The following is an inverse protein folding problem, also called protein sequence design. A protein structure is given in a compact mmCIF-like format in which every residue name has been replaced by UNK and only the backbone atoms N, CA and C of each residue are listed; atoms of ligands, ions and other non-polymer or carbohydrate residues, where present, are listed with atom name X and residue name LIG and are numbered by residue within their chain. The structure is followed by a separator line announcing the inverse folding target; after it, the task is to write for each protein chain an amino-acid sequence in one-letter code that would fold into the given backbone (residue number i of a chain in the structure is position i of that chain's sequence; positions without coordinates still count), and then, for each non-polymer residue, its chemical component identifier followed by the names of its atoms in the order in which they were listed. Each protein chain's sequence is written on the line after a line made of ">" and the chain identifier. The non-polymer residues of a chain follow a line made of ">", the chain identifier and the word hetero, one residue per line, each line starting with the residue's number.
data_IF_496425322041
#
_entry.id   IF_496425322041
#
_cell.length_a   1.000
_cell.length_b   1.000
_cell.length_c   1.000
_cell.angle_alpha   90.00
_cell.angle_beta   90.00
_cell.angle_gamma   90.00
#
_symmetry.space_group_name_H-M   'P 1'
#
loop_
_entity.id
_entity.type
_entity.pdbx_description
1 polymer ?
#
# COMPACT_ATOMS: atom_id res chain seq x y z
N UNK A 1 -91.74 -15.89 47.59
CA UNK A 1 -90.63 -16.78 47.37
C UNK A 1 -89.80 -15.94 46.70
N UNK A 2 -88.60 -15.19 47.09
CA UNK A 2 -87.54 -14.18 46.09
C UNK A 2 -86.35 -15.17 45.73
N UNK A 3 -86.28 -15.53 44.85
CA UNK A 3 -84.90 -15.71 44.02
C UNK A 3 -84.09 -14.78 43.95
N UNK A 4 -83.11 -15.05 44.84
CA UNK A 4 -81.37 -14.19 45.07
C UNK A 4 -80.95 -14.25 43.56
N UNK A 5 -80.64 -14.17 42.21
CA UNK A 5 -79.97 -13.93 41.17
C UNK A 5 -78.24 -13.25 41.55
N UNK A 6 -77.17 -14.33 42.24
CA UNK A 6 -76.01 -13.63 42.68
C UNK A 6 -75.20 -13.64 40.69
N UNK A 7 -74.87 -12.52 40.63
CA UNK A 7 -74.45 -12.06 39.12
C UNK A 7 -72.65 -12.06 39.77
N UNK A 8 -72.06 -13.15 39.36
CA UNK A 8 -70.31 -13.23 39.51
C UNK A 8 -69.92 -12.68 38.19
N UNK A 9 -68.96 -11.81 38.39
CA UNK A 9 -68.71 -11.00 37.32
C UNK A 9 -67.11 -11.67 37.38
N UNK A 10 -66.94 -12.43 35.94
CA UNK A 10 -65.51 -12.78 35.35
C UNK A 10 -63.86 -11.85 35.55
N UNK A 11 -63.46 -11.25 36.08
CA UNK A 11 -62.31 -10.05 36.30
C UNK A 11 -61.52 -10.88 34.86
N UNK A 12 -61.39 -9.63 34.25
CA UNK A 12 -60.36 -9.28 32.58
C UNK A 12 -59.34 -9.66 33.89
N UNK A 13 -57.93 -10.77 33.45
CA UNK A 13 -57.18 -10.93 34.39
C UNK A 13 -55.85 -11.06 32.68
N UNK A 14 -56.70 -11.54 31.75
CA UNK A 14 -55.30 -12.63 30.44
C UNK A 14 -54.66 -11.26 29.89
N UNK A 15 -54.88 -9.47 29.94
CA UNK A 15 -54.04 -9.09 29.42
C UNK A 15 -52.96 -8.47 30.02
N UNK A 16 -52.31 -8.34 31.63
CA UNK A 16 -51.65 -8.49 32.16
C UNK A 16 -50.03 -9.60 31.84
N UNK A 17 -50.74 -11.16 31.93
CA UNK A 17 -49.96 -12.26 32.09
C UNK A 17 -49.43 -11.95 30.46
N UNK A 18 -50.08 -11.30 28.94
CA UNK A 18 -49.34 -11.54 28.24
C UNK A 18 -48.02 -10.27 28.00
N UNK A 19 -48.52 -9.36 28.49
CA UNK A 19 -47.84 -8.22 28.73
C UNK A 19 -46.51 -8.57 29.69
N UNK A 20 -46.12 -9.28 31.12
CA UNK A 20 -45.53 -9.76 31.21
C UNK A 20 -44.25 -10.86 30.35
N UNK A 21 -45.05 -11.60 29.78
CA UNK A 21 -44.22 -12.63 28.68
C UNK A 21 -43.86 -11.66 27.78
N UNK A 22 -44.12 -10.75 27.20
CA UNK A 22 -43.85 -9.58 26.27
C UNK A 22 -42.40 -9.24 26.84
N UNK A 23 -42.49 -8.67 28.18
CA UNK A 23 -41.45 -7.98 28.86
C UNK A 23 -40.05 -9.33 28.94
N UNK A 24 -40.30 -10.19 29.61
CA UNK A 24 -39.85 -10.88 30.00
C UNK A 24 -38.99 -11.83 28.21
N UNK A 25 -39.09 -11.68 27.61
CA UNK A 25 -38.70 -12.43 26.20
C UNK A 25 -38.14 -10.58 25.61
N UNK A 26 -38.86 -9.88 25.44
CA UNK A 26 -37.76 -8.50 24.99
C UNK A 26 -36.43 -8.22 26.18
N UNK A 27 -36.65 -8.96 27.45
CA UNK A 27 -35.39 -8.50 28.18
C UNK A 27 -34.81 -9.70 27.95
N UNK A 28 -34.74 -10.87 27.92
CA UNK A 28 -34.20 -12.65 27.16
C UNK A 28 -33.47 -12.02 26.10
N UNK A 29 -34.01 -11.60 25.11
CA UNK A 29 -34.03 -11.25 24.02
C UNK A 29 -32.56 -9.97 23.82
N UNK A 30 -32.71 -9.17 24.81
CA UNK A 30 -31.63 -7.82 24.95
C UNK A 30 -30.76 -8.34 25.39
N UNK A 31 -30.67 -9.04 26.35
CA UNK A 31 -29.44 -9.87 27.34
C UNK A 31 -28.65 -10.50 26.80
N UNK A 32 -29.17 -11.61 25.35
CA UNK A 32 -28.66 -12.39 24.66
C UNK A 32 -28.08 -11.62 23.34
N UNK A 33 -28.82 -11.09 22.67
CA UNK A 33 -27.97 -9.95 21.85
C UNK A 33 -26.55 -9.47 22.23
N UNK A 34 -26.94 -8.58 23.17
CA UNK A 34 -25.89 -7.45 24.09
C UNK A 34 -24.72 -8.82 24.17
N UNK A 35 -24.97 -9.24 24.73
CA UNK A 35 -23.76 -10.36 25.03
C UNK A 35 -22.84 -11.01 23.67
N UNK A 36 -23.71 -12.08 23.19
CA UNK A 36 -23.19 -12.76 21.91
C UNK A 36 -22.93 -12.32 20.78
N UNK A 37 -23.72 -10.89 20.37
CA UNK A 37 -23.82 -9.92 19.06
C UNK A 37 -22.34 -9.18 19.14
N UNK A 38 -22.41 -8.72 20.19
CA UNK A 38 -21.43 -7.92 19.92
C UNK A 38 -19.66 -8.59 19.91
N UNK A 39 -19.88 -9.65 20.89
CA UNK A 39 -18.93 -10.96 20.50
C UNK A 39 -18.47 -11.21 18.74
N UNK A 40 -19.66 -11.74 18.52
CA UNK A 40 -19.78 -12.42 16.58
C UNK A 40 -19.42 -11.26 16.06
N UNK A 41 -19.82 -9.97 16.08
CA UNK A 41 -19.30 -8.34 15.81
C UNK A 41 -17.88 -8.57 15.63
N UNK A 42 -17.11 -8.36 16.43
CA UNK A 42 -16.19 -8.04 17.23
C UNK A 42 -15.17 -9.50 16.35
N UNK A 43 -15.49 -10.24 16.22
CA UNK A 43 -14.76 -11.73 15.98
C UNK A 43 -14.67 -11.48 14.37
N UNK A 44 -16.14 -11.55 13.66
CA UNK A 44 -16.18 -10.74 11.96
C UNK A 44 -15.06 -9.84 11.88
N UNK A 45 -15.01 -8.75 12.63
CA UNK A 45 -13.99 -7.75 12.46
C UNK A 45 -12.49 -7.84 12.28
N UNK A 46 -12.50 -8.11 13.60
CA UNK A 46 -11.29 -9.02 13.37
C UNK A 46 -10.51 -9.94 12.60
N UNK A 47 -11.74 -11.00 12.54
CA UNK A 47 -11.27 -11.92 10.96
C UNK A 47 -10.79 -11.23 9.84
N UNK A 48 -11.52 -9.47 9.25
CA UNK A 48 -11.07 -9.22 7.73
C UNK A 48 -10.29 -8.49 8.13
N UNK A 49 -9.60 -7.76 9.48
CA UNK A 49 -8.47 -7.07 9.84
C UNK A 49 -7.62 -8.03 9.34
N UNK A 50 -7.38 -9.24 10.20
CA UNK A 50 -6.63 -10.30 9.55
C UNK A 50 -6.43 -10.74 8.72
N UNK A 51 -7.60 -11.04 7.93
CA UNK A 51 -7.01 -11.67 5.92
C UNK A 51 -6.70 -10.23 5.54
N UNK A 52 -7.24 -8.67 5.98
CA UNK A 52 -6.42 -7.33 4.64
C UNK A 52 -4.83 -7.43 5.17
N UNK A 53 -4.39 -7.56 6.33
CA UNK A 53 -2.87 -7.95 6.67
C UNK A 53 -2.44 -9.08 6.16
N UNK A 54 -2.69 -9.80 6.23
CA UNK A 54 -2.10 -11.47 5.39
C UNK A 54 -2.07 -10.88 4.02
N UNK A 55 -3.21 -10.62 3.48
CA UNK A 55 -2.99 -10.25 2.29
C UNK A 55 -2.03 -9.10 1.42
N UNK A 56 -2.02 -7.68 2.31
CA UNK A 56 -1.19 -7.04 2.09
C UNK A 56 0.50 -7.53 2.44
N UNK A 57 0.69 -8.21 3.31
CA UNK A 57 1.88 -9.00 3.56
C UNK A 57 2.12 -9.88 2.40
N UNK A 58 1.44 -10.92 1.56
CA UNK A 58 1.58 -10.94 0.45
C UNK A 58 2.10 -10.23 -1.06
N UNK A 59 1.11 -8.94 -0.58
CA UNK A 59 2.03 -7.50 -1.89
C UNK A 59 3.12 -7.57 -1.87
N UNK A 60 3.35 -7.33 -0.18
CA UNK A 60 5.16 -7.05 0.00
C UNK A 60 6.17 -7.56 -0.14
N UNK A 61 5.95 -9.25 -0.06
CA UNK A 61 6.56 -10.34 -0.54
C UNK A 61 6.63 -10.35 -2.01
N UNK A 62 5.49 -9.72 -2.91
CA UNK A 62 5.75 -9.72 -4.42
C UNK A 62 6.31 -8.46 -4.87
N UNK A 63 6.33 -7.89 -4.27
CA UNK A 63 7.57 -6.44 -4.39
C UNK A 63 8.86 -6.39 -3.92
N UNK A 64 9.42 -7.45 -2.91
CA UNK A 64 10.29 -8.14 -2.76
C UNK A 64 10.90 -8.76 -3.79
N UNK A 65 9.85 -9.90 -4.17
CA UNK A 65 10.50 -10.61 -5.95
C UNK A 65 10.63 -9.34 -6.63
N UNK A 66 9.82 -8.77 -7.04
CA UNK A 66 10.04 -7.08 -7.66
C UNK A 66 11.36 -6.73 -7.77
N UNK A 67 11.64 -6.54 -6.83
CA UNK A 67 13.38 -5.50 -6.09
C UNK A 67 14.40 -6.60 -6.47
N UNK A 68 14.13 -7.73 -6.23
CA UNK A 68 15.02 -8.45 -5.97
C UNK A 68 15.92 -9.23 -7.93
N UNK A 69 14.71 -9.33 -8.52
CA UNK A 69 14.26 -10.21 -9.87
C UNK A 69 15.10 -9.18 -10.59
N UNK A 70 15.76 -7.82 -10.62
CA UNK A 70 16.02 -7.40 -11.32
C UNK A 70 17.49 -7.51 -11.21
N UNK A 71 18.39 -6.83 -12.57
CA UNK A 71 17.90 -6.39 -13.93
C UNK A 71 17.47 -7.73 -14.82
N UNK A 72 17.22 -8.73 -13.92
CA UNK A 72 16.66 -10.04 -15.18
C UNK A 72 15.62 -9.85 -15.79
N UNK A 73 14.26 -9.45 -15.15
CA UNK A 73 12.81 -8.81 -16.05
C UNK A 73 13.17 -8.11 -17.13
N UNK A 74 14.43 -7.22 -16.96
CA UNK A 74 14.57 -6.37 -18.13
C UNK A 74 15.87 -6.82 -19.09
N UNK A 75 16.49 -7.79 -19.00
CA UNK A 75 17.11 -8.75 -20.17
C UNK A 75 16.76 -9.72 -20.66
N UNK A 76 15.82 -10.08 -20.06
CA UNK A 76 14.63 -11.19 -20.91
C UNK A 76 13.46 -10.66 -21.87
N UNK A 77 13.68 -10.50 -23.25
CA UNK A 77 12.64 -10.66 -24.21
C UNK A 77 13.26 -11.51 -25.99
N UNK A 78 12.39 -11.65 -26.52
CA UNK A 78 10.78 -11.69 -26.56
C UNK A 78 10.86 -13.46 -27.59
N UNK A 79 10.00 -14.46 -26.81
CA UNK A 79 9.46 -15.55 -27.65
C UNK A 79 7.64 -15.45 -28.25
N UNK A 80 7.22 -13.86 -28.30
CA UNK A 80 6.29 -13.91 -28.14
C UNK A 80 5.99 -12.21 -28.42
N UNK A 81 5.98 -11.80 -29.14
CA UNK A 81 5.14 -10.71 -30.10
C UNK A 81 4.66 -9.20 -29.93
N UNK A 82 5.32 -8.67 -28.85
CA UNK A 82 4.50 -7.43 -28.45
C UNK A 82 5.27 -6.33 -28.49
N UNK A 83 6.50 -6.51 -29.45
CA UNK A 83 7.07 -5.03 -29.85
C UNK A 83 7.81 -4.41 -28.98
N UNK A 84 8.16 -4.58 -27.22
CA UNK A 84 8.58 -4.31 -26.08
C UNK A 84 10.49 -3.97 -26.62
N UNK A 85 11.28 -3.49 -27.05
CA UNK A 85 12.34 -3.90 -27.24
C UNK A 85 13.18 -3.93 -25.92
N UNK A 86 14.41 -5.15 -26.02
CA UNK A 86 15.25 -4.98 -24.71
C UNK A 86 15.46 -3.94 -24.23
N UNK A 87 15.73 -3.61 -23.46
CA UNK A 87 16.61 -2.04 -22.94
C UNK A 87 17.98 -2.46 -23.08
N UNK A 88 18.67 -1.82 -23.79
CA UNK A 88 19.82 -1.81 -23.85
C UNK A 88 20.68 -1.84 -22.09
N UNK A 89 21.76 -2.95 -22.89
CA UNK A 89 22.73 -3.24 -21.18
C UNK A 89 22.32 -1.72 -20.79
N UNK A 90 23.00 -0.40 -21.09
CA UNK A 90 23.27 0.39 -20.69
C UNK A 90 22.27 1.46 -20.08
N UNK A 91 21.34 0.60 -19.90
CA UNK A 91 19.98 1.36 -19.50
C UNK A 91 19.04 0.44 -18.17
N UNK A 92 19.33 -0.87 -18.37
CA UNK A 92 19.01 -1.92 -17.79
C UNK A 92 18.82 -1.62 -16.19
N UNK A 93 17.97 -1.58 -14.99
CA UNK A 93 18.44 -0.98 -13.99
C UNK A 93 18.71 -2.15 -13.45
N UNK A 94 19.71 -1.80 -12.05
CA UNK A 94 20.45 -2.72 -11.10
C UNK A 94 19.22 -3.12 -10.39
N UNK A 95 19.54 -4.17 -9.31
CA UNK A 95 18.34 -4.80 -8.00
C UNK A 95 17.93 -3.71 -7.18
N UNK A 96 16.87 -3.84 -6.87
CA UNK A 96 16.19 -2.93 -6.15
C UNK A 96 15.56 -1.84 -6.06
N UNK A 97 14.55 -1.23 -7.68
CA UNK A 97 13.69 -0.78 -7.75
C UNK A 97 12.13 -1.50 -7.52
N UNK A 98 11.22 -0.82 -7.54
CA UNK A 98 10.34 -0.80 -7.08
C UNK A 98 9.24 -0.65 -8.81
N UNK A 99 8.00 -1.20 -9.20
CA UNK A 99 7.22 -0.83 -9.95
C UNK A 99 6.81 0.66 -9.88
N UNK A 100 6.10 1.19 -10.78
CA UNK A 100 5.35 2.50 -11.09
C UNK A 100 4.33 2.59 -10.51
N UNK A 101 3.51 3.56 -9.86
CA UNK A 101 1.91 3.25 -9.68
C UNK A 101 1.18 3.32 -10.49
N UNK A 102 -0.08 2.55 -10.49
CA UNK A 102 -1.11 2.75 -11.53
C UNK A 102 -1.89 4.04 -11.50
N UNK A 103 -2.40 4.80 -12.33
CA UNK A 103 -2.37 6.13 -12.22
C UNK A 103 -4.46 6.08 -12.01
N UNK A 104 -4.60 5.00 -13.37
CA UNK A 104 -6.19 5.13 -13.78
C UNK A 104 -6.89 3.68 -13.24
N UNK A 105 -6.20 2.56 -12.42
CA UNK A 105 -6.11 1.63 -11.89
C UNK A 105 -6.97 0.50 -12.75
N UNK A 106 -6.75 0.65 -14.23
CA UNK A 106 -6.63 -0.68 -14.76
C UNK A 106 -5.90 -1.73 -14.76
N UNK A 107 -5.35 -1.75 -13.36
CA UNK A 107 -3.90 -2.77 -13.20
C UNK A 107 -2.70 -2.86 -13.74
N UNK A 108 -2.73 -2.20 -14.71
CA UNK A 108 -1.14 -2.03 -15.71
C UNK A 108 -0.68 -0.41 -15.17
N UNK A 109 0.51 -0.73 -16.36
CA UNK A 109 1.33 0.73 -16.21
C UNK A 109 1.71 0.94 -17.72
N UNK A 110 1.47 1.90 -18.21
CA UNK A 110 1.16 2.10 -19.88
C UNK A 110 1.13 3.62 -20.04
N UNK A 111 1.49 3.92 -21.08
CA UNK A 111 1.86 5.36 -21.55
C UNK A 111 2.92 6.48 -20.19
N UNK A 112 2.18 7.34 -19.74
CA UNK A 112 2.31 8.36 -18.42
C UNK A 112 2.80 7.75 -17.29
N UNK A 113 2.06 6.56 -17.43
CA UNK A 113 2.22 5.69 -15.79
C UNK A 113 4.04 5.29 -16.01
N UNK A 114 4.62 5.30 -17.12
CA UNK A 114 5.91 4.39 -16.99
C UNK A 114 7.19 5.39 -16.61
N UNK A 115 6.65 6.68 -16.32
CA UNK A 115 7.30 7.63 -16.12
C UNK A 115 6.88 8.16 -14.46
N UNK A 116 7.15 7.24 -13.94
CA UNK A 116 7.11 8.28 -12.59
C UNK A 116 8.06 8.98 -11.66
N UNK A 117 7.98 10.21 -12.29
CA UNK A 117 8.67 11.50 -11.39
C UNK A 117 7.42 11.75 -10.50
N UNK A 118 7.82 13.17 -10.33
CA UNK A 118 6.52 13.58 -9.07
C UNK A 118 6.00 14.36 -9.69
N UNK A 119 4.49 13.61 -9.20
CA UNK A 119 3.02 13.97 -9.76
C UNK A 119 2.37 14.92 -9.05
N UNK A 120 2.85 15.08 -7.59
CA UNK A 120 1.81 16.11 -6.74
C UNK A 120 2.29 18.05 -7.50
N UNK A 121 3.73 18.10 -7.70
CA UNK A 121 3.68 19.29 -8.09
C UNK A 121 4.65 18.93 -9.72
N UNK A 122 4.36 19.61 -10.51
CA UNK A 122 4.20 19.99 -12.04
C UNK A 122 5.76 20.32 -11.99
N UNK A 123 6.93 20.04 -12.33
CA UNK A 123 8.27 20.69 -12.61
C UNK A 123 9.29 20.46 -11.11
N UNK A 124 8.77 19.94 -9.92
CA UNK A 124 9.81 19.46 -8.85
C UNK A 124 9.83 18.38 -8.79
N UNK A 125 10.79 17.57 -9.14
CA UNK A 125 11.16 16.39 -9.05
C UNK A 125 11.99 16.12 -7.88
N UNK A 126 11.76 17.01 -6.64
CA UNK A 126 12.42 16.91 -6.17
C UNK A 126 11.70 16.70 -4.10
N UNK A 127 10.14 16.48 -4.47
CA UNK A 127 9.00 16.85 -3.69
C UNK A 127 8.77 14.94 -3.15
N UNK A 128 9.60 14.04 -3.89
CA UNK A 128 9.90 12.66 -2.96
C UNK A 128 9.37 11.54 -3.05
N UNK A 129 8.16 11.66 -3.62
CA UNK A 129 7.37 10.43 -3.77
C UNK A 129 6.10 10.20 -4.57
N UNK A 130 5.94 9.39 -5.16
CA UNK A 130 4.80 8.91 -5.99
C UNK A 130 3.62 8.21 -5.38
N UNK A 131 2.00 8.18 -6.08
CA UNK A 131 0.94 7.50 -5.14
C UNK A 131 0.16 7.46 -5.96
N UNK A 132 -0.10 6.44 -5.81
CA UNK A 132 -1.55 5.57 -6.96
C UNK A 132 -1.99 3.91 -7.07
N UNK A 133 -2.20 3.59 -7.52
CA UNK A 133 -3.16 2.14 -7.09
C UNK A 133 -2.02 1.44 -6.89
N UNK A 134 -1.99 -0.02 -7.04
CA UNK A 134 -0.76 -0.85 -7.21
C UNK A 134 -1.20 -1.41 -8.49
N UNK A 135 -0.26 -1.59 -9.05
CA UNK A 135 -0.26 -2.31 -10.58
C UNK A 135 -0.06 -3.70 -10.54
N UNK A 136 -0.97 -4.31 -10.92
CA UNK A 136 -1.33 -5.95 -11.16
C UNK A 136 -0.49 -6.53 -12.15
N UNK A 137 -0.52 -6.03 -13.39
CA UNK A 137 -0.08 -6.42 -14.53
C UNK A 137 0.90 -5.24 -15.13
N UNK A 138 2.31 -6.13 -15.31
CA UNK A 138 3.47 -5.52 -16.19
C UNK A 138 3.65 -6.59 -17.53
N UNK A 139 2.47 -5.90 -18.35
CA UNK A 139 2.26 -6.88 -19.70
C UNK A 139 3.68 -6.72 -20.45
N UNK A 140 4.56 -5.62 -20.61
CA UNK A 140 6.17 -5.40 -20.76
C UNK A 140 7.01 -6.30 -20.62
N UNK A 141 6.62 -7.24 -19.80
CA UNK A 141 7.51 -7.77 -19.02
C UNK A 141 7.17 -9.47 -18.31
N UNK A 142 5.64 -9.37 -18.59
CA UNK A 142 4.91 -10.79 -18.25
C UNK A 142 4.94 -10.91 -17.01
N UNK A 143 5.04 -9.56 -15.92
CA UNK A 143 4.85 -10.20 -14.27
C UNK A 143 3.67 -9.84 -14.41
N UNK A 144 2.90 -10.66 -13.32
CA UNK A 144 1.75 -10.78 -12.64
C UNK A 144 1.46 -10.82 -10.84
N UNK A 145 0.63 -9.96 -10.12
CA UNK A 145 0.78 -9.84 -9.16
C UNK A 145 -0.25 -10.91 -8.45
N UNK A 146 -0.26 -12.29 -8.75
CA UNK A 146 -1.67 -12.89 -8.61
C UNK A 146 -2.66 -12.62 -7.60
N UNK A 147 -3.42 -12.57 -7.76
CA UNK A 147 -4.67 -12.65 -6.51
C UNK A 147 -4.68 -11.03 -5.93
N UNK A 148 -4.42 -10.29 -6.69
CA UNK A 148 -4.71 -8.63 -6.85
C UNK A 148 -5.34 -8.18 -7.79
N UNK A 149 -6.93 -7.67 -6.97
CA UNK A 149 -7.25 -6.78 -7.83
C UNK A 149 -7.27 -5.52 -8.36
N UNK A 150 -7.60 -5.15 -9.69
CA UNK A 150 -7.33 -3.58 -10.19
C UNK A 150 -8.07 -2.82 -8.59
N UNK A 151 -7.30 -1.77 -8.44
CA UNK A 151 -7.96 -0.93 -7.50
C UNK A 151 -7.77 -1.52 -5.71
N UNK A 152 -8.17 -2.67 -5.46
CA UNK A 152 -8.09 -2.98 -4.38
C UNK A 152 -6.43 -2.14 -3.24
N UNK A 153 -5.69 -2.35 -3.55
CA UNK A 153 -4.54 -1.80 -2.76
C UNK A 153 -4.03 -0.27 -3.44
N UNK A 154 -3.73 0.84 -2.73
CA UNK A 154 -3.36 1.90 -3.14
C UNK A 154 -1.98 1.74 -2.59
N UNK A 155 -0.70 2.45 -3.30
CA UNK A 155 0.66 2.27 -3.10
C UNK A 155 1.02 3.52 -3.40
N UNK A 156 2.52 3.75 -2.13
CA UNK A 156 3.34 4.94 -2.38
C UNK A 156 4.27 4.50 -2.45
N UNK A 157 5.61 5.47 -2.74
CA UNK A 157 6.92 4.81 -3.26
C UNK A 157 7.45 6.09 -2.95
N UNK A 158 8.41 5.67 -2.62
CA UNK A 158 9.56 6.89 -2.70
C UNK A 158 10.30 6.98 -4.34
N UNK A 159 10.29 8.29 -4.71
CA UNK A 159 10.19 8.72 -5.98
C UNK A 159 11.47 7.43 -6.54
N UNK A 160 12.41 7.56 -6.00
CA UNK A 160 14.04 7.10 -6.10
C UNK A 160 14.16 5.73 -6.24
N UNK A 161 12.92 4.96 -5.72
CA UNK A 161 13.07 3.60 -6.01
C UNK A 161 12.16 3.32 -6.65
N UNK A 162 11.60 4.28 -7.52
CA UNK A 162 10.84 3.60 -8.82
C UNK A 162 11.40 3.69 -10.05
N UNK A 163 11.64 2.65 -10.57
CA UNK A 163 11.91 1.63 -11.78
C UNK A 163 11.43 2.85 -13.23
N UNK A 164 10.04 3.51 -13.08
CA UNK A 164 10.01 4.50 -14.18
C UNK A 164 10.24 6.07 -14.10
N UNK A 165 11.32 6.14 -12.85
CA UNK A 165 11.54 7.64 -12.70
C UNK A 165 12.93 8.49 -13.44
N UNK A 166 12.48 9.60 -14.13
CA UNK A 166 13.61 9.86 -15.12
C UNK A 166 14.54 10.71 -14.47
N UNK A 167 14.64 11.13 -13.10
CA UNK A 167 15.54 11.35 -12.93
C UNK A 167 16.41 11.14 -11.87
N UNK A 168 16.03 9.37 -11.75
CA UNK A 168 16.73 8.55 -10.84
C UNK A 168 17.34 7.10 -12.24
N UNK A 169 16.34 6.48 -13.05
CA UNK A 169 16.55 5.57 -13.55
C UNK A 169 16.92 5.83 -14.85
N UNK A 170 15.62 6.17 -15.80
CA UNK A 170 15.92 6.74 -17.25
C UNK A 170 16.19 7.95 -17.56
N UNK A 171 16.47 8.33 -17.05
CA UNK A 171 17.42 9.69 -17.54
C UNK A 171 18.97 9.16 -18.05
N UNK A 172 19.60 10.33 -18.84
CA UNK A 172 21.22 9.94 -18.83
C UNK A 172 22.27 10.16 -17.78
N UNK A 173 21.44 9.84 -17.05
CA UNK A 173 22.54 9.71 -15.95
C UNK A 173 22.29 8.84 -15.06
N UNK A 174 21.70 7.63 -15.41
CA UNK A 174 21.12 6.77 -14.55
C UNK A 174 21.71 6.07 -12.85
N UNK A 175 21.13 7.23 -12.24
CA UNK A 175 21.45 7.14 -10.83
C UNK A 175 21.75 6.32 -9.67
N UNK A 176 20.38 5.14 -10.36
CA UNK A 176 20.97 3.45 -9.30
C UNK A 176 20.46 4.14 -7.61
N UNK A 177 19.71 4.87 -7.49
CA UNK A 177 19.15 5.20 -6.73
C UNK A 177 19.42 4.63 -5.09
N UNK A 178 18.18 3.67 -5.60
CA UNK A 178 17.97 2.40 -4.61
C UNK A 178 19.43 2.53 -3.17
N UNK A 179 20.19 2.20 -3.98
CA UNK A 179 21.65 1.46 -3.89
C UNK A 179 22.32 1.71 -3.46
N UNK A 180 22.18 3.33 -3.49
CA UNK A 180 23.58 4.22 -2.76
C UNK A 180 23.55 4.11 -1.09
N UNK A 181 24.73 4.11 -0.52
CA UNK A 181 24.59 3.57 1.06
C UNK A 181 24.48 5.21 1.43
N UNK A 182 24.87 6.09 0.81
CA UNK A 182 24.93 7.50 1.25
C UNK A 182 22.95 8.09 1.13
N UNK A 183 22.29 7.42 0.60
CA UNK A 183 20.92 7.33 0.28
C UNK A 183 19.94 7.33 1.77
N UNK A 184 19.76 8.35 2.37
CA UNK A 184 18.11 8.27 3.69
C UNK A 184 17.08 8.71 2.77
N UNK A 185 16.32 7.65 3.06
CA UNK A 185 14.80 7.78 2.81
C UNK A 185 13.96 8.89 4.36
N UNK A 186 14.97 8.90 5.29
CA UNK A 186 14.29 10.05 6.48
C UNK A 186 13.73 11.38 5.80
N UNK A 187 12.72 11.61 6.72
CA UNK A 187 11.80 12.85 6.18
C UNK A 187 11.03 13.11 5.00
N UNK A 188 11.29 11.52 4.05
CA UNK A 188 10.04 11.39 2.85
C UNK A 188 8.83 10.64 3.02
N UNK A 189 8.77 9.71 3.54
CA UNK A 189 7.73 8.84 4.02
C UNK A 189 7.26 8.30 5.15
N UNK A 190 6.59 8.54 5.86
CA UNK A 190 5.59 8.28 7.54
C UNK A 190 4.89 8.21 7.71
N UNK A 191 4.87 6.54 8.18
CA UNK A 191 3.86 5.52 8.56
C UNK A 191 3.87 6.19 10.35
N UNK A 192 2.54 6.07 10.93
CA UNK A 192 2.53 6.52 12.48
C UNK A 192 3.26 7.52 12.90
N UNK A 193 3.93 8.58 12.48
CA UNK A 193 4.91 9.41 12.66
C UNK A 193 6.63 9.01 12.91
N UNK A 194 6.17 7.29 12.24
CA UNK A 194 8.01 7.05 12.10
C UNK A 194 8.01 7.79 11.00
N UNK A 195 9.33 7.56 10.54
CA UNK A 195 10.29 7.27 8.73
C UNK A 195 11.11 6.72 8.57
N UNK A 196 12.03 6.67 7.66
CA UNK A 196 12.66 5.45 6.90
C UNK A 196 12.17 4.50 6.22
N UNK A 197 10.94 4.64 5.61
CA UNK A 197 10.00 3.59 4.28
C UNK A 197 10.29 4.16 3.11
N UNK A 198 10.69 3.41 2.24
CA UNK A 198 10.87 3.68 0.86
C UNK A 198 9.28 2.77 -0.06
N UNK A 199 8.68 2.59 0.54
CA UNK A 199 7.40 2.16 0.22
C UNK A 199 6.18 2.11 1.39
N UNK A 200 4.92 2.52 1.00
CA UNK A 200 3.41 2.03 1.71
C UNK A 200 2.66 1.26 0.91
N UNK A 201 2.05 -0.08 1.75
CA UNK A 201 1.19 -0.42 0.69
C UNK A 201 0.15 -0.57 1.52
N UNK A 202 -1.04 -0.05 1.50
CA UNK A 202 -2.74 0.63 1.91
C UNK A 202 -3.71 -0.21 1.78
N UNK A 203 -4.11 -1.21 2.15
CA UNK A 203 -5.58 -2.12 2.29
C UNK A 203 -6.04 -1.35 2.56
N UNK A 204 -7.16 -0.24 2.03
CA UNK A 204 -8.18 0.21 2.24
C UNK A 204 -9.35 -0.14 3.08
N UNK A 205 -9.25 0.09 3.99
CA UNK A 205 -10.36 -0.41 4.98
C UNK A 205 -12.05 -0.62 4.61
N UNK A 206 -13.38 -0.53 5.16
CA UNK A 206 -14.35 -0.48 4.41
C UNK A 206 -15.18 1.23 4.11
N UNK A 207 -15.76 1.11 3.22
CA UNK A 207 -15.89 2.55 2.88
C UNK A 207 -16.86 2.95 4.20
N UNK A 208 -16.19 4.43 4.50
CA UNK A 208 -17.18 4.90 5.37
C UNK A 208 -17.91 6.43 5.07
N UNK A 209 -18.85 6.82 6.11
CA UNK A 209 -19.01 8.25 5.89
C UNK A 209 -17.74 8.90 6.94
N UNK A 210 -16.96 9.74 6.38
CA UNK A 210 -16.18 10.57 7.55
C UNK A 210 -16.80 11.64 8.52
N UNK A 211 -16.18 11.53 9.37
CA UNK A 211 -16.54 12.85 10.33
C UNK A 211 -17.47 14.34 10.21
N UNK A 212 -16.85 14.71 8.87
CA UNK A 212 -17.23 15.85 7.78
C UNK A 212 -18.18 15.47 7.41
N UNK A 213 -18.78 14.80 6.91
CA UNK A 213 -19.47 14.28 5.50
C UNK A 213 -19.04 13.61 4.68
N UNK A 214 -18.26 13.97 4.25
CA UNK A 214 -17.06 12.97 3.04
C UNK A 214 -17.66 11.21 2.87
N UNK A 215 -17.97 11.04 1.62
CA UNK A 215 -18.23 9.89 2.03
C UNK A 215 -17.27 9.41 0.70
N UNK A 216 -16.63 8.12 1.49
CA UNK A 216 -15.39 7.09 0.47
C UNK A 216 -16.76 6.36 -0.52
N UNK A 217 -16.75 6.78 -1.78
CA UNK A 217 -17.13 5.91 -3.07
C UNK A 217 -15.60 5.70 -3.89
N UNK A 218 -15.71 4.36 -3.64
CA UNK A 218 -14.57 3.54 -4.68
C UNK A 218 -15.12 3.06 -6.21
N UNK A 219 -16.32 3.08 -6.32
CA UNK A 219 -16.78 3.19 -7.83
C UNK A 219 -16.73 4.22 -8.85
N UNK A 220 -16.25 5.53 -8.22
CA UNK A 220 -15.84 6.65 -8.46
C UNK A 220 -15.17 6.30 -9.99
N UNK A 221 -15.35 6.69 -11.09
CA UNK A 221 -13.90 6.32 -11.99
C UNK A 221 -13.26 7.84 -12.18
N UNK A 222 -11.76 7.64 -12.45
CA UNK A 222 -11.39 8.93 -12.26
C UNK A 222 -9.75 8.68 -12.12
N UNK A 223 -8.80 9.16 -11.90
CA UNK A 223 -7.28 8.75 -11.75
C UNK A 223 -7.24 8.84 -10.22
N UNK A 224 -6.21 8.46 -9.69
CA UNK A 224 -5.91 8.32 -8.51
C UNK A 224 -5.67 8.98 -7.38
N UNK A 225 -5.34 10.31 -8.34
CA UNK A 225 -4.84 11.71 -7.54
C UNK A 225 -5.54 12.56 -7.64
N UNK A 226 -6.59 12.57 -8.43
CA UNK A 226 -8.15 13.25 -8.10
C UNK A 226 -9.44 12.17 -7.29
N UNK A 227 -8.83 11.23 -7.03
CA UNK A 227 -9.83 10.27 -6.29
C UNK A 227 -9.25 10.06 -4.68
N UNK A 228 -8.01 10.38 -4.09
CA UNK A 228 -7.44 10.12 -3.24
C UNK A 228 -8.03 9.75 -2.06
N UNK A 229 -9.46 10.80 -1.49
CA UNK A 229 -10.60 10.50 -0.77
C UNK A 229 -11.07 9.89 -0.97
N UNK A 230 -11.30 9.31 -2.04
CA UNK A 230 -12.73 8.29 -2.34
C UNK A 230 -12.48 6.91 -2.01
N UNK A 231 -10.51 6.99 -1.66
CA UNK A 231 -10.02 5.40 -1.47
C UNK A 231 -9.44 5.36 -0.13
N UNK A 232 -9.29 6.49 0.46
CA UNK A 232 -8.28 6.57 1.40
C UNK A 232 -8.93 7.81 2.77
N UNK A 233 -8.61 7.04 3.99
CA UNK A 233 -8.78 7.83 5.18
C UNK A 233 -8.42 9.07 5.70
N UNK A 234 -9.57 9.98 6.12
CA UNK A 234 -9.13 11.19 7.07
C UNK A 234 -8.95 10.86 8.38
N UNK A 235 -8.20 11.42 8.72
CA UNK A 235 -8.10 11.60 10.51
C UNK A 235 -8.47 12.84 11.43
N UNK A 236 -8.75 12.66 12.35
CA UNK A 236 -9.32 13.42 13.39
C UNK A 236 -9.20 13.36 14.45
N UNK A 237 -8.95 14.86 15.36
CA UNK A 237 -8.59 14.61 16.58
C UNK A 237 -9.48 14.54 17.40
N UNK A 238 -9.80 14.45 19.07
CA UNK A 238 -10.83 14.27 19.73
C UNK A 238 -11.94 15.29 19.77
N UNK A 239 -11.62 17.12 19.31
CA UNK A 239 -12.65 17.25 18.77
C UNK A 239 -13.29 17.04 17.40
N UNK A 240 -12.88 16.55 16.21
CA UNK A 240 -13.67 16.40 15.48
C UNK A 240 -12.99 17.24 14.72
N UNK A 241 -11.76 17.72 14.87
CA UNK A 241 -11.11 18.75 13.83
C UNK A 241 -9.89 17.93 12.60
N UNK A 242 -10.21 18.13 11.48
CA UNK A 242 -9.60 17.62 10.59
C UNK A 242 -7.70 17.87 11.46
N UNK A 243 -7.26 16.36 11.10
CA UNK A 243 -5.53 16.78 11.19
C UNK A 243 -5.05 15.75 10.15
N UNK A 244 -3.69 15.70 9.53
CA UNK A 244 -3.16 14.97 8.68
C UNK A 244 -3.52 13.29 9.06
N UNK A 245 -3.88 13.08 8.03
CA UNK A 245 -4.52 11.60 7.54
C UNK A 245 -3.85 11.08 6.25
N UNK A 246 -4.52 10.16 5.57
CA UNK A 246 -4.12 9.24 4.28
C UNK A 246 -4.37 10.18 3.16
N UNK A 247 -5.35 11.04 3.21
CA UNK A 247 -6.52 11.53 2.21
C UNK A 247 -5.93 13.14 1.81
N UNK A 248 -4.66 13.61 2.44
CA UNK A 248 -4.52 14.84 2.67
C UNK A 248 -3.51 15.42 1.49
N UNK A 249 -3.20 14.07 0.66
CA UNK A 249 -2.27 14.05 -0.29
C UNK A 249 -0.16 14.57 0.30
N UNK A 250 -0.15 14.96 1.48
CA UNK A 250 1.23 14.76 2.36
C UNK A 250 2.05 13.44 2.24
N UNK A 251 2.94 13.44 2.86
CA UNK A 251 3.87 12.33 3.27
C UNK A 251 3.61 11.45 4.23
N UNK A 252 2.74 11.87 5.13
CA UNK A 252 2.16 11.48 6.47
C UNK A 252 1.00 10.48 6.41
N UNK A 253 1.21 9.04 6.51
CA UNK A 253 0.33 8.45 6.62
C UNK A 253 0.07 7.53 7.92
N UNK A 254 -0.80 6.97 8.12
CA UNK A 254 -1.12 6.57 9.41
C UNK A 254 -2.08 5.25 9.30
N UNK A 255 -2.27 3.98 9.98
CA UNK A 255 -2.46 2.78 9.80
C UNK A 255 -3.53 2.92 11.13
N UNK A 256 -4.77 2.06 10.63
CA UNK A 256 -5.66 1.99 11.85
C UNK A 256 -4.94 1.43 13.22
N UNK A 257 -5.62 2.53 14.34
CA UNK A 257 -4.74 2.20 15.85
C UNK A 257 -5.63 3.25 16.70
N UNK A 258 -5.72 2.88 17.44
CA UNK A 258 -6.56 4.10 18.67
C UNK A 258 -6.54 5.23 18.83
N UNK A 259 -4.95 5.64 18.29
CA UNK A 259 -4.84 6.82 18.47
C UNK A 259 -4.81 7.76 17.12
N UNK A 260 -5.85 7.10 15.98
CA UNK A 260 -5.74 7.23 14.70
C UNK A 260 -7.42 7.63 13.78
N UNK A 261 -8.12 8.41 15.16
CA UNK A 261 -9.64 8.81 15.20
C UNK A 261 -9.77 8.57 13.88
N UNK A 262 -10.89 7.81 12.83
CA UNK A 262 -11.02 8.12 11.89
C UNK A 262 -10.32 7.21 10.32
N UNK A 263 -8.94 6.61 11.22
CA UNK A 263 -8.61 5.94 10.15
C UNK A 263 -8.66 4.49 10.40
N UNK A 264 -9.23 3.40 9.55
CA UNK A 264 -9.83 2.53 9.53
C UNK A 264 -8.84 1.53 8.45
N UNK A 265 -7.83 2.22 7.57
CA UNK A 265 -7.02 1.62 6.32
C UNK A 265 -6.02 1.02 7.23
N UNK A 266 -5.89 -0.43 6.72
CA UNK A 266 -4.61 -1.53 6.67
C UNK A 266 -2.88 -0.93 6.29
N UNK A 267 -1.91 0.38 7.04
CA UNK A 267 -0.55 0.38 5.99
C UNK A 267 0.22 -0.35 6.20
N UNK A 268 1.13 -1.35 5.53
CA UNK A 268 2.70 -1.79 5.40
C UNK A 268 3.24 -0.84 5.28
N UNK A 269 4.42 -0.89 5.86
CA UNK A 269 5.52 0.14 5.32
C UNK A 269 6.72 -1.15 5.07
N UNK A 270 7.33 -0.57 3.82
CA UNK A 270 8.89 -1.28 3.48
C UNK A 270 9.61 -0.18 4.24
N UNK A 271 10.39 -1.20 5.06
CA UNK A 271 11.52 -0.17 5.81
C UNK A 271 12.50 -0.03 4.68
N UNK A 272 13.74 0.93 4.91
CA UNK A 272 15.35 0.96 3.96
C UNK A 272 15.68 -0.19 4.70
N UNK A 273 15.85 -0.44 5.86
CA UNK A 273 16.80 -1.35 6.40
C UNK A 273 16.53 -2.57 5.96
N UNK A 274 14.82 -2.83 6.00
CA UNK A 274 14.18 -4.36 5.23
C UNK A 274 14.73 -4.77 3.52
N UNK A 275 14.77 -3.10 3.44
CA UNK A 275 14.98 -3.27 1.31
C UNK A 275 15.83 -3.44 1.63
N UNK A 276 17.59 -2.56 2.24
CA UNK A 276 18.83 -2.74 1.99
C UNK A 276 19.24 -4.25 2.23
N UNK A 277 18.96 -5.27 3.01
CA UNK A 277 19.20 -6.18 3.62
C UNK A 277 19.01 -7.19 2.91
N UNK A 278 17.52 -7.04 1.89
CA UNK A 278 16.74 -7.99 0.41
C UNK A 278 17.95 -7.35 -0.37
N UNK A 279 18.47 -6.55 -0.77
CA UNK A 279 19.26 -6.14 -1.69
C UNK A 279 20.68 -6.42 -1.73
N UNK A 280 21.54 -6.04 -0.50
CA UNK A 280 23.08 -6.89 -0.29
C UNK A 280 22.97 -8.66 -0.23
N UNK A 281 21.81 -9.04 0.53
CA UNK A 281 22.08 -10.31 0.29
C UNK A 281 21.74 -11.11 -1.27
N UNK A 282 20.57 -10.11 -1.98
CA UNK A 282 21.19 -10.41 -3.74
C UNK A 282 21.87 -10.96 -4.31
N UNK A 283 22.86 -8.81 -4.14
CA UNK A 283 24.11 -8.67 -4.57
C UNK A 283 25.12 -9.79 -3.70
N UNK A 284 25.31 -10.08 -2.90
CA UNK A 284 26.28 -10.34 -2.14
C UNK A 284 26.23 -12.12 -2.71
N UNK A 285 25.03 -12.98 -2.97
CA UNK A 285 25.29 -13.85 -3.49
C UNK A 285 25.85 -14.14 -4.59
N UNK A 286 25.55 -13.09 -5.42
CA UNK A 286 26.29 -12.62 -7.22
C UNK A 286 27.68 -12.55 -7.06
N UNK A 287 28.43 -11.90 -6.17
CA UNK A 287 29.78 -10.96 -5.65
C UNK A 287 30.39 -11.27 -6.65
N UNK A 288 30.97 -12.77 -7.04
CA UNK A 288 31.87 -12.88 -8.18
C UNK A 288 31.82 -13.22 -9.33
N UNK A 289 30.44 -13.15 -9.82
CA UNK A 289 29.89 -12.86 -11.41
C UNK A 289 29.73 -11.63 -11.23
N UNK A 290 29.65 -10.91 -10.54
CA UNK A 290 29.47 -9.20 -10.80
C UNK A 290 31.22 -8.68 -10.81
N UNK A 291 31.89 -9.57 -9.68
CA UNK A 291 33.33 -8.64 -9.75
C UNK A 291 34.20 -9.18 -11.22
N UNK A 292 33.80 -10.47 -11.52
CA UNK A 292 33.90 -10.51 -13.38
C UNK A 292 33.66 -10.03 -14.16
N UNK A 293 32.36 -9.16 -14.30
CA UNK A 293 32.18 -8.40 -15.05
C UNK A 293 33.46 -6.93 -15.51
N UNK A 294 33.50 -6.97 -16.95
CA UNK A 294 34.65 -5.80 -17.22
C UNK A 294 34.09 -5.21 -17.14
N UNK A 295 35.13 -3.69 -16.00
CA UNK A 295 34.76 -2.35 -15.37
C UNK A 295 34.61 -1.53 -16.56
N UNK A 296 34.88 -1.98 -17.89
CA UNK A 296 35.09 -1.07 -19.19
C UNK A 296 32.85 -0.97 -20.05
N UNK A 297 32.62 -1.88 -19.58
CA UNK A 297 31.19 -2.30 -20.10
C UNK A 297 30.14 -1.71 -18.81
N UNK A 298 29.56 -1.18 -19.79
CA UNK A 298 28.59 -0.39 -19.37
C UNK A 298 26.98 -1.19 -18.87
N UNK A 299 27.32 -1.05 -17.74
CA UNK A 299 26.30 -1.83 -16.37
C UNK A 299 26.43 -1.41 -15.65
N UNK A 300 25.25 -1.56 -15.13
CA UNK A 300 24.61 -0.89 -13.50
C UNK A 300 25.66 -0.79 -12.35
N UNK A 301 26.64 -2.10 -12.05
CA UNK A 301 27.16 -2.68 -11.02
C UNK A 301 28.64 -1.40 -11.51
N UNK A 302 29.22 -1.18 -12.43
CA UNK A 302 30.00 0.01 -13.06
C UNK A 302 29.56 1.33 -13.21
N UNK A 303 28.43 1.22 -12.70
CA UNK A 303 27.71 2.79 -13.76
C UNK A 303 28.41 3.98 -12.93
N UNK A 304 29.08 3.96 -11.30
CA UNK A 304 29.43 4.84 -10.31
C UNK A 304 31.05 5.58 -11.49
N UNK A 305 30.70 7.06 -10.99
CA UNK A 305 31.58 8.08 -11.29
C UNK A 305 31.46 9.03 -10.35
N UNK A 306 32.62 9.36 -9.71
CA UNK A 306 32.61 9.88 -8.89
C UNK A 306 32.64 11.75 -9.01
N UNK A 307 32.51 12.09 -10.51
CA UNK A 307 32.74 13.82 -11.01
C UNK A 307 31.43 13.67 -11.68
N UNK A 308 30.90 12.81 -12.56
CA UNK A 308 29.88 12.45 -13.56
C UNK A 308 28.33 11.65 -12.66
N UNK A 309 28.66 10.68 -12.08
CA UNK A 309 27.85 9.83 -11.98
C UNK A 309 28.08 9.30 -10.25
N UNK A 310 27.92 10.31 -8.89
CA UNK A 310 28.48 10.07 -8.14
C UNK A 310 27.25 9.29 -7.21
N UNK A 311 25.87 9.20 -8.23
CA UNK A 311 25.11 8.69 -7.56
C UNK A 311 25.00 7.36 -7.94
N UNK A 312 25.52 6.53 -8.76
CA UNK A 312 25.64 5.08 -8.95
C UNK A 312 26.67 4.06 -7.96
N UNK A 313 26.29 4.64 -6.61
CA UNK A 313 26.47 3.79 -5.49
C UNK A 313 28.02 3.03 -5.50
N UNK A 314 28.87 3.28 -6.09
CA UNK A 314 30.25 2.79 -5.73
C UNK A 314 30.39 1.00 -5.49
N UNK A 315 29.35 0.18 -6.39
CA UNK A 315 28.95 -1.02 -5.85
C UNK A 315 29.96 -1.93 -5.94
N UNK A 316 31.33 -1.46 -6.61
CA UNK A 316 32.66 -2.57 -6.49
C UNK A 316 33.63 -2.16 -5.15
N UNK A 317 33.41 -1.16 -4.68
CA UNK A 317 34.27 -0.44 -3.50
C UNK A 317 32.98 -0.80 -2.74
N UNK A 318 31.95 -0.65 -2.44
CA UNK A 318 30.93 -0.79 -0.98
C UNK A 318 30.73 -2.44 -0.84
N UNK A 319 30.80 -3.30 -1.36
CA UNK A 319 30.68 -4.46 -1.05
C UNK A 319 31.29 -5.20 -0.12
N UNK A 320 31.89 -4.41 0.66
CA UNK A 320 32.90 -4.95 1.86
C UNK A 320 32.53 -5.18 3.02
N UNK A 321 31.25 -5.47 3.32
CA UNK A 321 31.12 -6.25 4.34
C UNK A 321 29.75 -7.15 3.89
N UNK A 322 29.78 -8.01 3.08
CA UNK A 322 28.99 -9.26 3.12
C UNK A 322 28.65 -9.81 3.23
N UNK A 323 27.62 -10.60 4.06
CA UNK A 323 27.58 -11.01 5.62
C UNK A 323 27.67 -12.75 5.40
#
# INVERSE_FOLDING_TARGET
>A
MYVKVIKVRAKQQSGFIMMVFVVILVLGASAYFSGYGENLFFKQKAKLTLENYEDTQIVKSQFWRYSVFQPEFYESDPAGGTGFNLKNIDRIPGPGYFPCVDLDGDGEVLGAETSCGNVTVAGDDTTGFVVGFLPTNFRTRNIFFNKVAPKEFYYILDERFANGNNSYNNGSTGRFAPLNPGLSPTGRLFLNDQDGYVALIIAPGESMVMQDGTIQDRNQAGDALARIADYLDKRFDALGNEVNGNADGDFKFYSQSKSNIGINDTVIGISFSEWQTMMLNRVCAQKTDLEATDANVAFWFNAYDATTNPAGSDWRSFMGNCP
#
